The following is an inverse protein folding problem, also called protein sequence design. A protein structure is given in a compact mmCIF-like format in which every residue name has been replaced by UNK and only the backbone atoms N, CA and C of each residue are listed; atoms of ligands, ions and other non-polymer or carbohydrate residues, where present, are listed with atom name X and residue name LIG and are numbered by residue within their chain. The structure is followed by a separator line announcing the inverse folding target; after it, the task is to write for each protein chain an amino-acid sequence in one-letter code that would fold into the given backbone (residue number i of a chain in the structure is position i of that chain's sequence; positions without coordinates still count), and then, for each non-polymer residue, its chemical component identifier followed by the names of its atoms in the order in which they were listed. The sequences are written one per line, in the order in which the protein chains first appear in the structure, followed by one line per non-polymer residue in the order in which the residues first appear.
data_IF_764014946997
#
_entry.id   IF_764014946997
#
_cell.length_a   1.000
_cell.length_b   1.000
_cell.length_c   1.000
_cell.angle_alpha   90.00
_cell.angle_beta   90.00
_cell.angle_gamma   90.00
#
_symmetry.space_group_name_H-M   'P 1'
#
loop_
_entity.id
_entity.type
_entity.pdbx_description
1 polymer ?
#
# COMPACT_ATOMS: atom_id res chain seq x y z
N UNK A 1 13.92 8.33 -1.47
CA UNK A 1 13.56 6.24 -1.32
C UNK A 1 13.19 6.71 0.07
N UNK A 2 12.05 5.45 0.28
CA UNK A 2 11.58 4.73 1.20
C UNK A 2 13.01 3.65 2.25
N UNK A 3 13.09 4.07 3.14
CA UNK A 3 13.89 2.56 4.19
C UNK A 3 12.27 1.95 4.11
N UNK A 4 12.51 0.42 3.39
CA UNK A 4 11.73 -0.34 3.21
C UNK A 4 12.10 -1.42 4.29
N UNK A 5 12.81 -1.64 4.46
CA UNK A 5 13.41 -2.50 5.74
C UNK A 5 12.59 -2.14 7.01
N UNK A 6 12.98 -0.96 7.68
CA UNK A 6 12.76 -0.45 8.44
C UNK A 6 11.17 -0.26 8.39
N UNK A 7 10.61 0.42 7.90
CA UNK A 7 8.98 1.04 7.14
C UNK A 7 8.25 -0.44 7.53
N UNK A 8 8.71 -1.57 7.09
CA UNK A 8 7.67 -2.28 6.62
C UNK A 8 8.00 -3.40 6.74
N UNK A 9 9.34 -4.09 6.42
CA UNK A 9 9.51 -5.44 6.95
C UNK A 9 9.66 -5.74 8.56
N UNK A 10 10.20 -4.89 8.35
CA UNK A 10 10.74 -4.99 10.17
C UNK A 10 9.32 -4.45 11.29
N UNK A 11 8.40 -3.77 10.40
CA UNK A 11 7.32 -3.51 11.75
C UNK A 11 6.19 -4.72 12.55
N UNK A 12 6.39 -3.78 13.24
CA UNK A 12 5.31 -4.69 14.34
C UNK A 12 4.18 -4.64 14.43
N UNK A 13 3.62 -3.49 13.61
CA UNK A 13 2.39 -3.57 13.12
C UNK A 13 2.03 -4.03 11.62
N UNK A 14 1.16 -4.78 11.39
CA UNK A 14 0.53 -4.59 9.66
C UNK A 14 0.44 -4.01 9.58
N UNK A 15 1.34 -3.34 8.00
CA UNK A 15 1.74 -2.42 6.97
C UNK A 15 0.67 -2.80 5.98
N UNK A 16 -0.19 -1.59 5.75
CA UNK A 16 -1.39 -1.27 3.96
C UNK A 16 0.42 -0.76 3.32
N UNK A 17 0.69 -1.32 2.69
CA UNK A 17 0.97 -0.23 1.20
C UNK A 17 0.62 0.09 -0.09
N UNK A 18 0.95 1.20 0.03
CA UNK A 18 0.32 2.09 -1.49
C UNK A 18 1.18 2.15 -2.63
N UNK A 19 1.10 1.23 -3.56
CA UNK A 19 2.24 1.46 -4.42
C UNK A 19 1.52 2.53 -5.64
N UNK A 20 1.98 3.60 -5.37
CA UNK A 20 1.78 4.76 -6.66
C UNK A 20 2.57 5.52 -7.04
N UNK A 21 1.94 6.33 -8.45
CA UNK A 21 3.05 7.33 -9.32
C UNK A 21 2.10 8.94 -9.21
N UNK A 22 2.82 9.61 -9.20
CA UNK A 22 2.27 11.13 -9.89
C UNK A 22 1.55 11.29 -11.06
N UNK A 23 1.64 10.33 -11.96
CA UNK A 23 0.83 10.62 -13.35
C UNK A 23 -0.30 9.48 -12.92
N UNK A 24 -0.51 8.65 -12.28
CA UNK A 24 -2.09 7.73 -12.06
C UNK A 24 -2.77 8.87 -11.46
N UNK A 25 -3.91 8.73 -12.53
CA UNK A 25 -5.52 9.46 -11.75
C UNK A 25 -5.80 8.64 -10.75
N UNK A 26 -6.35 7.04 -10.95
CA UNK A 26 -6.72 6.07 -9.84
C UNK A 26 -5.84 6.13 -8.59
N UNK A 27 -4.91 6.58 -8.68
CA UNK A 27 -4.01 6.64 -6.95
C UNK A 27 -4.31 7.61 -6.81
N UNK A 28 -4.73 8.83 -7.31
CA UNK A 28 -4.83 10.24 -6.81
C UNK A 28 -6.05 10.09 -6.67
N UNK A 29 -7.32 9.30 -6.84
CA UNK A 29 -8.58 9.23 -6.31
C UNK A 29 -8.56 8.43 -4.84
N UNK A 30 -7.44 7.29 -4.78
CA UNK A 30 -7.20 6.96 -3.37
C UNK A 30 -6.59 7.40 -2.74
N UNK A 31 -6.43 8.51 -2.68
CA UNK A 31 -5.17 9.46 -1.90
C UNK A 31 -6.00 9.44 -0.38
N UNK A 32 -7.44 9.91 -0.38
CA UNK A 32 -8.38 10.35 0.47
C UNK A 32 -8.74 9.01 1.46
N UNK A 33 -9.19 8.20 0.39
CA UNK A 33 -9.41 6.83 0.91
C UNK A 33 -8.10 6.00 1.71
N UNK A 34 -6.78 6.25 1.66
CA UNK A 34 -5.74 5.49 1.89
C UNK A 34 -5.52 6.70 3.35
N UNK A 35 -5.84 7.83 3.39
CA UNK A 35 -5.84 8.50 4.72
C UNK A 35 -7.18 8.20 5.54
N UNK A 36 -7.80 8.35 4.97
CA UNK A 36 -9.47 7.97 5.65
C UNK A 36 -8.54 6.26 6.45
N UNK A 37 -8.32 5.54 6.00
CA UNK A 37 -7.72 4.48 6.90
C UNK A 37 -6.79 4.14 7.60
N UNK A 38 -5.61 5.20 7.27
CA UNK A 38 -4.81 5.12 8.18
C UNK A 38 -5.37 6.15 9.68
N UNK A 39 -6.45 6.76 9.17
CA UNK A 39 -7.21 7.55 10.40
C UNK A 39 -7.63 7.03 11.24
N UNK A 40 -8.61 6.15 10.45
CA UNK A 40 -9.55 5.00 11.33
C UNK A 40 -8.98 3.88 12.01
N UNK A 41 -8.26 3.36 11.89
CA UNK A 41 -7.33 2.31 11.95
C UNK A 41 -6.06 1.71 12.60
N UNK A 42 -5.87 2.66 13.58
CA UNK A 42 -4.75 2.75 14.63
C UNK A 42 -3.74 1.50 14.50
N UNK A 43 -4.49 0.51 14.75
CA UNK A 43 -3.46 -0.48 14.62
C UNK A 43 -3.03 -1.28 13.85
N UNK A 44 -2.95 -0.50 12.20
CA UNK A 44 -1.95 -0.85 10.93
C UNK A 44 -1.41 0.48 11.05
N UNK A 45 -0.19 0.40 10.32
CA UNK A 45 0.57 1.46 9.56
C UNK A 45 0.41 1.39 8.12
N UNK A 46 0.47 2.17 7.49
CA UNK A 46 0.23 3.05 6.01
C UNK A 46 1.49 3.56 5.65
N UNK A 47 1.89 2.92 4.60
CA UNK A 47 2.94 3.45 4.18
C UNK A 47 3.12 3.51 2.18
N UNK A 48 2.99 4.40 2.01
CA UNK A 48 3.10 5.25 0.48
C UNK A 48 4.47 5.10 -0.24
N UNK A 49 4.22 3.83 -1.23
CA UNK A 49 5.78 3.82 -2.16
C UNK A 49 5.71 4.62 -3.62
N UNK A 50 6.19 5.58 -3.87
CA UNK A 50 6.26 6.06 -5.42
C UNK A 50 7.05 4.72 -6.09
N UNK A 51 6.56 4.31 -6.80
CA UNK A 51 6.94 3.43 -7.90
C UNK A 51 8.41 3.91 -8.71
N UNK A 52 8.06 5.25 -9.07
CA UNK A 52 9.02 6.01 -9.81
C UNK A 52 10.18 6.16 -9.28
N UNK A 53 10.34 6.90 -7.72
CA UNK A 53 11.51 6.70 -7.18
C UNK A 53 11.84 5.69 -6.36
N UNK A 54 11.20 4.45 -6.75
CA UNK A 54 11.72 3.01 -5.52
C UNK A 54 11.35 2.06 -6.76
N UNK A 55 12.04 2.09 -7.92
CA UNK A 55 12.16 1.38 -9.28
C UNK A 55 12.55 -0.34 -8.73
N UNK A 56 13.25 -0.32 -8.14
CA UNK A 56 14.16 -1.82 -7.37
C UNK A 56 12.82 -2.42 -6.41
N UNK A 57 11.90 -1.61 -5.56
CA UNK A 57 10.81 -2.27 -5.28
C UNK A 57 9.62 -2.60 -5.72
N UNK A 58 9.68 -1.86 -6.93
CA UNK A 58 8.36 -1.91 -8.07
C UNK A 58 8.65 -3.38 -8.65
N UNK A 59 10.19 -3.85 -8.94
CA UNK A 59 10.57 -4.34 -9.37
C UNK A 59 10.45 -6.21 -8.80
N UNK A 60 11.04 -5.62 -7.67
CA UNK A 60 10.74 -6.76 -6.28
C UNK A 60 9.30 -7.63 -6.30
N UNK A 61 8.46 -6.43 -6.01
CA UNK A 61 7.08 -7.24 -5.98
C UNK A 61 5.84 -7.40 -7.35
N UNK A 62 6.91 -7.06 -8.60
CA UNK A 62 5.93 -7.54 -9.75
C UNK A 62 5.16 -6.64 -9.75
N UNK A 63 5.37 -5.05 -9.14
CA UNK A 63 4.63 -4.68 -9.66
C UNK A 63 3.73 -4.13 -11.11
N UNK A 64 2.97 -4.10 -11.81
CA UNK A 64 2.85 -3.91 -13.63
C UNK A 64 1.51 -2.79 -13.47
N UNK A 65 0.49 -2.74 -12.15
CA UNK A 65 -0.25 -1.57 -12.55
C UNK A 65 -0.60 -1.18 -11.06
N UNK A 66 -0.99 0.09 -11.28
CA UNK A 66 -1.05 0.81 -9.78
C UNK A 66 -2.53 1.71 -10.24
N UNK A 67 -3.48 2.18 -8.63
CA UNK A 67 -2.74 1.73 -7.77
C UNK A 67 -2.30 0.19 -7.46
N UNK A 68 -1.87 -0.40 -6.63
CA UNK A 68 -0.83 -1.50 -5.99
C UNK A 68 -0.99 -1.38 -4.42
N UNK A 69 -1.68 -2.33 -4.22
CA UNK A 69 -2.21 -2.43 -2.45
C UNK A 69 -1.89 -3.63 -1.99
N UNK A 70 -0.69 -3.82 -1.01
CA UNK A 70 -0.35 -4.97 -0.75
C UNK A 70 -0.24 -4.66 1.15
N UNK A 71 -0.59 -5.82 1.91
CA UNK A 71 -0.76 -5.28 3.39
C UNK A 71 0.14 -7.00 3.64
N UNK A 72 1.12 -6.03 4.37
CA UNK A 72 2.26 -7.04 5.46
C UNK A 72 2.34 -7.30 6.62
N UNK A 73 2.29 -8.75 6.93
CA UNK A 73 2.34 -9.07 8.13
C UNK A 73 3.90 -9.69 9.14
N UNK A 74 4.65 -8.94 9.55
CA UNK A 74 5.52 -9.93 9.91
C UNK A 74 6.59 -9.99 8.67
N UNK A 75 6.88 -8.73 7.79
CA UNK A 75 7.74 -8.74 6.88
C UNK A 75 7.40 -9.42 5.40
N UNK A 76 6.19 -10.37 5.44
CA UNK A 76 5.24 -11.06 4.16
C UNK A 76 4.11 -10.65 4.11
N UNK A 77 3.84 -10.67 2.61
CA UNK A 77 2.55 -9.80 2.05
C UNK A 77 1.81 -11.27 2.36
N UNK A 78 0.30 -10.66 2.65
CA UNK A 78 -0.62 -11.44 2.89
C UNK A 78 -1.67 -11.25 2.15
N UNK A 79 -2.12 -10.19 1.54
CA UNK A 79 -3.04 -9.99 0.79
C UNK A 79 -2.60 -8.75 -0.20
N UNK A 80 -2.90 -8.86 -1.40
CA UNK A 80 -3.21 -7.71 -2.03
C UNK A 80 -3.95 -7.63 -3.30
N UNK A 81 -4.70 -6.55 -3.68
CA UNK A 81 -5.34 -5.84 -4.70
C UNK A 81 -5.02 -4.65 -5.43
N UNK A 82 -5.21 -4.92 -6.81
CA UNK A 82 -5.32 -3.72 -7.57
C UNK A 82 -6.47 -2.53 -8.19
N UNK A 83 -6.26 -1.56 -8.44
CA UNK A 83 -7.12 -0.72 -8.88
C UNK A 83 -7.94 0.35 -7.83
N UNK A 84 -8.07 1.17 -8.01
CA UNK A 84 -8.92 2.15 -7.53
C UNK A 84 -10.58 1.62 -6.93
N UNK A 85 -10.93 1.81 -5.89
CA UNK A 85 -12.22 1.17 -5.37
C UNK A 85 -12.79 1.68 -4.13
N UNK A 86 -14.08 1.58 -3.57
CA UNK A 86 -14.07 2.23 -2.34
C UNK A 86 -13.70 1.47 -1.33
N UNK A 87 -13.54 2.51 -0.29
CA UNK A 87 -12.90 1.42 1.22
C UNK A 87 -13.48 0.33 1.79
N UNK A 88 -14.66 0.36 1.63
CA UNK A 88 -14.86 -1.04 2.39
C UNK A 88 -14.82 -2.00 1.47
N UNK A 89 -14.57 -2.26 0.04
CA UNK A 89 -14.14 -3.04 -0.93
C UNK A 89 -12.26 -3.26 -0.72
N UNK A 90 -12.00 -2.46 -0.50
CA UNK A 90 -10.75 -2.53 -0.44
C UNK A 90 -10.54 -2.94 1.04
N UNK A 91 -10.90 -2.88 2.16
CA UNK A 91 -10.46 -3.44 3.21
C UNK A 91 -11.08 -4.88 3.39
N UNK A 92 -11.81 -5.13 2.66
CA UNK A 92 -12.80 -6.51 2.71
C UNK A 92 -11.67 -7.40 1.76
N UNK A 93 -10.95 -6.82 0.84
CA UNK A 93 -10.05 -7.50 0.11
C UNK A 93 -8.42 -7.94 0.38
N UNK A 94 -8.40 -7.11 1.65
CA UNK A 94 -6.95 -6.80 2.63
C UNK A 94 -7.19 -8.23 3.76
N UNK A 95 -8.54 -8.39 4.13
CA UNK A 95 -8.83 -8.59 4.84
C UNK A 95 -8.68 -7.86 6.36
N UNK A 96 -9.15 -6.69 6.10
CA UNK A 96 -9.23 -6.16 6.88
C UNK A 96 -10.55 -5.88 7.25
#
# INVERSE_FOLDING_TARGET
MIDFENEVLKSEKPVLVDFWADWCGPCKMMAPVIAEIAEENPEIKVVKVNVDQNLDLANKYGIMSIPFFALFKNGQVTATTIGAMPKAELLESLGL
#
